data_IF_539639222660
#
_entry.id   IF_539639222660
#
_cell.length_a   1.000
_cell.length_b   1.000
_cell.length_c   1.000
_cell.angle_alpha   90.00
_cell.angle_beta   90.00
_cell.angle_gamma   90.00
#
_symmetry.space_group_name_H-M   'P 1'
#
loop_
_entity.id
_entity.type
_entity.pdbx_description
1 polymer ?
#
# COMPACT_ATOMS: atom_id res chain seq x y z
N UNK A 1 49.57 27.18 -30.79
CA UNK A 1 48.95 25.75 -31.53
C UNK A 1 49.81 24.95 -30.23
N UNK A 2 48.94 24.21 -29.37
CA UNK A 2 49.15 22.96 -28.97
C UNK A 2 47.43 22.80 -27.60
N UNK A 3 46.91 22.78 -27.89
CA UNK A 3 45.79 22.25 -27.13
C UNK A 3 45.80 20.94 -26.32
N UNK A 4 46.92 20.90 -25.40
CA UNK A 4 46.74 19.56 -24.50
C UNK A 4 45.13 18.87 -24.23
N UNK A 5 44.51 18.74 -25.65
CA UNK A 5 43.41 17.85 -24.68
C UNK A 5 43.35 16.84 -23.19
N UNK A 6 42.78 17.47 -22.48
CA UNK A 6 42.95 16.17 -20.92
C UNK A 6 41.36 15.31 -20.82
N UNK A 7 41.56 14.33 -21.47
CA UNK A 7 40.73 13.30 -21.73
C UNK A 7 40.22 13.02 -20.24
N UNK A 8 39.15 13.19 -20.32
CA UNK A 8 38.72 13.02 -19.15
C UNK A 8 38.83 11.34 -18.64
N UNK A 9 39.35 10.92 -17.26
CA UNK A 9 39.51 9.67 -16.87
C UNK A 9 38.06 8.59 -17.21
N UNK A 10 37.49 7.76 -18.00
CA UNK A 10 37.26 6.39 -18.23
C UNK A 10 36.10 6.31 -17.03
N UNK A 11 34.67 6.57 -17.50
CA UNK A 11 33.71 6.36 -16.62
C UNK A 11 33.48 4.30 -15.91
N UNK A 12 34.57 3.99 -15.21
CA UNK A 12 34.18 2.53 -15.27
C UNK A 12 32.93 2.48 -14.52
N UNK A 13 32.31 1.68 -15.47
CA UNK A 13 30.98 0.93 -15.14
C UNK A 13 31.14 0.40 -13.94
N UNK A 14 31.11 0.63 -12.75
CA UNK A 14 31.18 -0.12 -11.51
C UNK A 14 29.95 -1.47 -11.72
N UNK A 15 30.30 -2.61 -11.93
CA UNK A 15 29.21 -4.14 -11.86
C UNK A 15 28.37 -3.83 -10.98
N UNK A 16 26.92 -4.03 -11.32
CA UNK A 16 25.64 -4.07 -11.41
C UNK A 16 25.66 -4.01 -9.56
N UNK A 17 26.49 -5.29 -9.01
CA UNK A 17 26.14 -5.78 -7.94
C UNK A 17 26.82 -4.98 -6.64
N UNK A 18 28.18 -4.17 -7.13
CA UNK A 18 28.70 -3.59 -6.18
C UNK A 18 27.94 -2.13 -6.27
N UNK A 19 27.28 -1.65 -7.51
CA UNK A 19 25.99 -0.37 -7.03
C UNK A 19 25.31 -0.63 -6.19
N UNK A 20 24.51 -2.31 -6.15
CA UNK A 20 23.21 -2.54 -5.20
C UNK A 20 23.55 -2.62 -3.73
N UNK A 21 24.88 -3.12 -3.33
CA UNK A 21 25.55 -3.18 -2.26
C UNK A 21 25.89 -2.06 -1.42
N UNK A 22 26.76 -0.62 -2.41
CA UNK A 22 26.19 0.37 -1.63
C UNK A 22 25.14 1.42 -1.78
N UNK A 23 24.19 1.15 -2.52
CA UNK A 23 23.05 1.79 -2.46
C UNK A 23 22.48 1.05 -1.35
N UNK A 24 22.29 -0.55 -1.03
CA UNK A 24 21.75 -0.86 0.30
C UNK A 24 22.23 -0.51 1.65
N UNK A 25 23.27 -0.13 1.94
CA UNK A 25 24.45 0.24 2.76
C UNK A 25 24.17 1.89 3.09
N UNK A 26 23.84 2.38 1.82
CA UNK A 26 23.55 4.15 2.11
C UNK A 26 22.43 4.38 2.62
N UNK A 27 21.12 3.55 2.09
CA UNK A 27 20.28 3.22 2.71
C UNK A 27 20.09 2.55 3.53
N UNK A 28 20.50 2.18 4.44
CA UNK A 28 20.39 1.38 5.93
C UNK A 28 21.25 2.97 6.92
N UNK A 29 22.57 3.36 6.54
CA UNK A 29 23.06 4.77 6.75
C UNK A 29 21.97 5.63 7.30
N UNK A 30 21.06 5.85 5.92
CA UNK A 30 19.97 6.88 5.89
C UNK A 30 18.61 6.71 7.10
N UNK A 31 18.32 5.60 6.84
CA UNK A 31 17.33 4.85 8.30
C UNK A 31 17.81 4.95 9.12
N UNK A 32 19.11 4.67 9.61
CA UNK A 32 19.71 4.97 10.70
C UNK A 32 19.15 6.74 11.59
N UNK A 33 18.56 7.76 10.96
CA UNK A 33 18.09 9.51 11.00
C UNK A 33 16.43 9.00 11.02
N UNK A 34 15.84 8.48 10.99
CA UNK A 34 14.54 8.35 10.83
C UNK A 34 13.93 7.92 12.18
N UNK A 35 14.91 7.05 13.11
CA UNK A 35 14.54 7.32 14.58
C UNK A 35 14.26 8.50 15.60
N UNK A 36 14.83 9.30 15.57
CA UNK A 36 14.89 10.85 16.25
C UNK A 36 13.70 11.46 15.61
N UNK A 37 13.77 11.68 13.94
CA UNK A 37 12.41 11.79 13.48
C UNK A 37 11.04 11.13 14.19
N UNK A 38 11.02 10.53 13.78
CA UNK A 38 9.75 9.94 15.14
C UNK A 38 9.65 10.24 16.56
N UNK A 39 10.79 10.43 16.77
CA UNK A 39 11.29 11.00 18.63
C UNK A 39 10.57 12.22 18.50
N UNK A 40 10.70 13.39 17.65
CA UNK A 40 9.94 14.33 17.37
C UNK A 40 8.91 14.40 17.47
N UNK A 41 8.41 13.93 16.19
CA UNK A 41 6.84 13.81 16.04
C UNK A 41 6.22 13.12 17.12
N UNK A 42 6.50 11.93 18.17
CA UNK A 42 6.08 11.50 19.32
C UNK A 42 6.23 12.77 20.49
N UNK A 43 7.28 13.66 20.86
CA UNK A 43 7.46 14.74 21.60
C UNK A 43 6.62 16.09 21.23
N UNK A 44 5.75 15.87 19.88
CA UNK A 44 5.35 17.63 19.53
C UNK A 44 3.84 16.94 19.91
N UNK A 45 3.28 15.37 19.30
CA UNK A 45 2.10 15.23 19.56
C UNK A 45 1.69 13.39 19.84
N UNK A 46 1.71 12.83 20.98
CA UNK A 46 1.97 11.80 20.99
C UNK A 46 0.12 11.04 20.75
N UNK A 47 -0.94 11.86 20.37
CA UNK A 47 -2.02 11.54 20.43
C UNK A 47 -2.27 11.80 18.43
N UNK A 48 -1.36 12.45 18.08
CA UNK A 48 -1.65 12.31 16.45
C UNK A 48 -0.70 11.91 15.99
N UNK A 49 0.65 11.19 16.37
CA UNK A 49 1.38 10.57 15.76
C UNK A 49 0.36 8.74 16.55
N UNK A 50 -0.34 8.40 17.10
CA UNK A 50 -1.08 7.26 17.30
C UNK A 50 -2.46 7.35 16.77
N UNK A 51 -2.91 8.77 16.39
CA UNK A 51 -3.89 8.34 15.18
C UNK A 51 -3.44 8.37 13.85
N UNK A 52 -2.49 9.07 13.72
CA UNK A 52 -1.85 8.41 12.43
C UNK A 52 -1.68 7.33 12.02
N UNK A 53 -0.57 6.55 12.95
CA UNK A 53 -0.52 4.99 12.90
C UNK A 53 -2.12 4.52 12.81
N UNK A 54 -2.92 4.30 13.93
CA UNK A 54 -4.02 4.29 13.24
C UNK A 54 -5.10 3.72 12.20
N UNK A 55 -4.92 5.44 11.33
CA UNK A 55 -5.35 5.86 10.49
C UNK A 55 -4.58 5.15 9.39
N UNK A 56 -3.22 5.16 9.12
CA UNK A 56 -2.59 3.84 8.68
C UNK A 56 -2.69 2.24 8.69
N UNK A 57 -3.17 2.00 9.40
CA UNK A 57 -3.30 0.63 10.32
C UNK A 57 -4.42 -0.07 9.44
N UNK A 58 -5.84 0.94 9.77
CA UNK A 58 -6.90 0.93 8.75
C UNK A 58 -7.06 0.74 7.34
N UNK A 59 -6.00 1.93 7.05
CA UNK A 59 -5.96 1.64 5.25
C UNK A 59 -5.15 0.87 5.01
N UNK A 60 -4.26 0.15 5.42
CA UNK A 60 -3.51 -0.93 5.04
C UNK A 60 -4.59 -2.36 5.54
N UNK A 61 -5.41 -2.06 6.03
CA UNK A 61 -6.73 -3.72 5.98
C UNK A 61 -7.81 -3.27 5.04
N UNK A 62 -8.15 -2.18 4.34
CA UNK A 62 -9.33 -2.25 3.55
C UNK A 62 -8.61 -2.64 2.15
N UNK A 63 -7.50 -2.78 1.47
CA UNK A 63 -7.77 -3.54 0.61
C UNK A 63 -8.15 -5.67 0.84
N UNK A 64 -7.59 -5.68 1.78
CA UNK A 64 -7.62 -7.34 2.30
C UNK A 64 -9.46 -7.34 2.39
N UNK A 65 -9.78 -6.46 3.36
CA UNK A 65 -11.51 -6.13 3.57
C UNK A 65 -12.34 -6.41 2.06
N UNK A 66 -11.86 -5.11 1.35
CA UNK A 66 -12.63 -5.03 -0.40
C UNK A 66 -12.56 -6.88 -1.01
N UNK A 67 -10.86 -7.24 -0.75
CA UNK A 67 -11.11 -8.63 -1.69
C UNK A 67 -12.34 -9.20 -0.80
N UNK A 68 -12.27 -9.89 0.81
CA UNK A 68 -13.22 -10.18 1.23
C UNK A 68 -14.61 -10.17 1.07
N UNK A 69 -14.83 -8.69 0.69
CA UNK A 69 -16.41 -8.40 0.68
C UNK A 69 -16.31 -9.21 -1.08
N UNK A 70 -15.76 -8.75 -1.49
CA UNK A 70 -15.54 -9.15 -2.98
C UNK A 70 -16.07 -11.14 -3.23
N UNK A 71 -15.45 -11.53 -2.17
CA UNK A 71 -15.93 -13.34 -1.97
C UNK A 71 -16.85 -13.03 -1.64
N UNK A 72 -17.29 -12.33 -0.57
CA UNK A 72 -18.90 -12.64 -0.25
C UNK A 72 -20.28 -12.32 -1.03
N UNK A 73 -19.69 -11.71 -2.18
CA UNK A 73 -20.92 -10.87 -3.08
C UNK A 73 -20.99 -12.50 -3.89
N UNK A 74 -19.62 -12.99 -4.51
CA UNK A 74 -19.76 -14.36 -5.08
C UNK A 74 -20.38 -15.58 -4.38
N UNK A 75 -19.86 -15.96 -3.13
CA UNK A 75 -20.60 -16.40 -2.29
C UNK A 75 -22.26 -16.46 -2.28
N UNK A 76 -22.58 -15.49 -2.31
CA UNK A 76 -24.31 -15.06 -1.93
C UNK A 76 -24.45 -15.23 -3.47
N UNK A 77 -24.02 -15.09 -4.81
CA UNK A 77 -24.40 -15.15 -6.21
C UNK A 77 -24.64 -16.56 -6.66
N UNK A 78 -23.59 -17.87 -5.35
CA UNK A 78 -24.04 -18.79 -5.95
C UNK A 78 -24.80 -19.52 -5.04
N UNK A 79 -25.11 -19.02 -3.57
CA UNK A 79 -26.27 -19.70 -3.18
C UNK A 79 -27.09 -19.51 -3.50
N UNK A 80 -27.66 -18.08 -3.93
CA UNK A 80 -29.24 -17.82 -4.90
C UNK A 80 -29.41 -18.24 -5.85
N UNK A 81 -27.99 -18.88 -6.73
CA UNK A 81 -28.93 -19.42 -7.76
C UNK A 81 -28.68 -21.46 -7.67
N UNK A 82 -27.74 -21.83 -6.57
CA UNK A 82 -28.29 -23.42 -6.13
C UNK A 82 -29.44 -23.15 -5.54
N UNK A 83 -29.97 -22.31 -4.90
CA UNK A 83 -31.18 -22.58 -3.89
C UNK A 83 -32.61 -22.46 -5.49
N UNK A 84 -32.09 -21.55 -6.59
CA UNK A 84 -33.05 -21.91 -7.73
C UNK A 84 -33.91 -20.21 -7.53
N UNK A 85 -33.41 -19.56 -6.71
CA UNK A 85 -34.11 -18.22 -6.05
C UNK A 85 -34.20 -17.54 -7.66
N UNK A 86 -35.58 -17.18 -7.48
CA UNK A 86 -36.19 -15.83 -8.23
C UNK A 86 -35.14 -14.79 -8.70
N UNK A 87 -35.45 -14.15 -9.66
CA UNK A 87 -34.04 -13.19 -10.14
C UNK A 87 -34.35 -11.99 -8.80
N UNK A 88 -35.80 -11.85 -8.88
CA UNK A 88 -35.44 -10.50 -7.99
C UNK A 88 -35.14 -10.82 -6.45
N UNK A 89 -35.57 -12.02 -6.23
CA UNK A 89 -35.37 -12.63 -4.71
C UNK A 89 -34.11 -12.40 -4.66
N UNK A 90 -33.37 -13.75 -5.36
CA UNK A 90 -31.41 -13.43 -5.28
C UNK A 90 -31.10 -12.45 -5.48
N UNK A 91 -31.34 -10.76 -6.22
CA UNK A 91 -30.82 -9.82 -6.25
C UNK A 91 -30.66 -9.20 -4.83
N UNK A 92 -32.27 -9.44 -4.34
CA UNK A 92 -32.65 -8.74 -2.75
C UNK A 92 -31.23 -9.74 -1.89
N UNK A 93 -31.26 -10.70 -1.96
CA UNK A 93 -29.86 -11.88 -1.06
C UNK A 93 -28.71 -10.61 -1.35
N UNK A 94 -28.66 -10.52 -2.59
CA UNK A 94 -26.86 -10.16 -2.72
C UNK A 94 -26.87 -8.96 -2.14
N UNK A 95 -27.78 -7.60 -2.60
CA UNK A 95 -27.64 -6.33 -2.02
C UNK A 95 -27.18 -6.13 -1.03
N UNK A 96 -27.33 -6.46 0.14
CA UNK A 96 -26.39 -6.21 0.89
C UNK A 96 -24.83 -5.86 0.78
N UNK A 97 -24.63 -6.70 0.28
CA UNK A 97 -23.02 -7.36 0.52
C UNK A 97 -22.26 -6.46 -0.95
N UNK A 98 -23.39 -6.00 -1.78
CA UNK A 98 -22.80 -5.30 -2.63
C UNK A 98 -22.66 -3.80 -2.20
N UNK A 99 -23.66 -2.97 -1.21
CA UNK A 99 -23.77 -1.88 -0.37
C UNK A 99 -22.84 -2.10 0.61
N UNK A 100 -22.05 -3.12 1.37
CA UNK A 100 -21.13 -3.07 1.94
C UNK A 100 -19.85 -2.86 1.21
N UNK A 101 -19.42 -3.22 0.12
CA UNK A 101 -18.39 -3.56 -1.11
C UNK A 101 -18.58 -1.91 -1.03
N UNK A 102 -19.34 -1.12 -1.45
CA UNK A 102 -19.57 -0.12 -2.01
C UNK A 102 -19.18 1.04 -0.82
N UNK A 103 -19.33 0.86 0.43
CA UNK A 103 -19.30 1.56 1.43
C UNK A 103 -17.77 1.74 2.03
N UNK A 104 -17.04 0.15 1.53
CA UNK A 104 -15.54 -0.18 1.65
C UNK A 104 -15.05 0.70 0.38
N UNK A 105 -15.32 0.98 -0.61
CA UNK A 105 -14.74 1.57 -1.57
C UNK A 105 -14.83 3.17 -1.40
N UNK A 106 -15.71 3.76 -0.76
CA UNK A 106 -16.12 4.98 -0.38
C UNK A 106 -15.35 5.20 0.75
N UNK A 107 -14.46 4.95 1.45
CA UNK A 107 -13.79 4.76 2.73
C UNK A 107 -12.47 4.70 2.14
N UNK A 108 -12.09 3.94 1.10
CA UNK A 108 -10.90 3.70 0.54
C UNK A 108 -10.53 4.71 -0.44
N UNK A 109 -11.83 5.68 -0.88
CA UNK A 109 -10.71 6.17 -2.27
C UNK A 109 -11.21 8.07 -1.61
N UNK A 110 -11.06 8.26 -0.23
CA UNK A 110 -10.98 9.44 0.45
C UNK A 110 -9.39 9.86 1.05
#
# INVERSE_FOLDING_TARGET
MNSRNSIPPNQQTKPLTSRIRIQTREFWEALRNTPEAFRLVWSASRSAALVGVSLMLVAAVLPAAQAWAGKLIIDSIVIAADQGMEPLAGLRYVVPYLALEFALLLIGSM
#
